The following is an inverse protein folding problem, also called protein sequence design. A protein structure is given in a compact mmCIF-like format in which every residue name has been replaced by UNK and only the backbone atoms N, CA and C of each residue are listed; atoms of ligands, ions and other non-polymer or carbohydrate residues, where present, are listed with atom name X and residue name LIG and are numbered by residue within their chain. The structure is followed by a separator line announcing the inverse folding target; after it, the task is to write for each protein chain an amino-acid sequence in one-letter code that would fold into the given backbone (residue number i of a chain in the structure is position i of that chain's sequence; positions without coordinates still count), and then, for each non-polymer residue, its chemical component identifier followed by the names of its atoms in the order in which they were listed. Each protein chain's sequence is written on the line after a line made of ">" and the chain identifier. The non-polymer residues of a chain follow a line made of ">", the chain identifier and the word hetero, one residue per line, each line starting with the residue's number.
data_IF_885587038961
#
_entry.id   IF_885587038961
#
_cell.length_a   1.000
_cell.length_b   1.000
_cell.length_c   1.000
_cell.angle_alpha   90.00
_cell.angle_beta   90.00
_cell.angle_gamma   90.00
#
_symmetry.space_group_name_H-M   'P 1'
#
loop_
_entity.id
_entity.type
_entity.pdbx_description
1 polymer ?
#
# COMPACT_ATOMS: atom_id res chain seq x y z
N UNK A 1 4.40 -5.56 -26.35
CA UNK A 1 5.12 -5.49 -24.77
C UNK A 1 4.27 -4.44 -24.10
N UNK A 2 4.01 -3.14 -24.61
CA UNK A 2 3.72 -2.61 -24.66
C UNK A 2 1.92 -2.82 -23.96
N UNK A 3 1.49 -3.71 -24.82
CA UNK A 3 -0.24 -3.92 -24.59
C UNK A 3 -0.40 -4.30 -22.94
N UNK A 4 0.88 -5.62 -22.64
CA UNK A 4 0.83 -6.91 -21.46
C UNK A 4 0.95 -5.41 -20.11
N UNK A 5 2.13 -4.45 -20.56
CA UNK A 5 2.14 -3.52 -19.37
C UNK A 5 1.04 -2.86 -19.28
N UNK A 6 0.28 -1.93 -20.38
CA UNK A 6 -0.85 -1.17 -19.85
C UNK A 6 -1.95 -1.82 -19.36
N UNK A 7 -2.30 -3.31 -19.82
CA UNK A 7 -3.53 -4.40 -19.01
C UNK A 7 -2.61 -4.46 -17.44
N UNK A 8 -1.07 -4.59 -17.41
CA UNK A 8 -0.98 -4.60 -15.40
C UNK A 8 -1.42 -3.63 -14.35
N UNK A 9 -1.12 -2.28 -15.58
CA UNK A 9 -1.16 -1.02 -15.08
C UNK A 9 -2.82 -1.18 -14.54
N UNK A 10 -3.64 -1.66 -15.64
CA UNK A 10 -5.14 -1.27 -15.64
C UNK A 10 -6.21 -2.00 -14.45
N UNK A 11 -5.49 -3.49 -14.16
CA UNK A 11 -5.55 -4.29 -12.96
C UNK A 11 -5.44 -3.89 -11.78
N UNK A 12 -4.08 -3.27 -12.13
CA UNK A 12 -3.58 -2.78 -10.36
C UNK A 12 -3.78 -1.65 -9.68
N UNK A 13 -4.36 -0.90 -10.59
CA UNK A 13 -4.93 0.58 -9.94
C UNK A 13 -6.12 0.49 -9.75
N UNK A 14 -6.94 -0.56 -9.75
CA UNK A 14 -8.15 -0.85 -8.96
C UNK A 14 -8.20 -1.23 -7.84
N UNK A 15 -7.01 -2.35 -7.45
CA UNK A 15 -6.97 -2.95 -6.00
C UNK A 15 -7.16 -2.53 -4.92
N UNK A 16 -6.36 -1.28 -4.64
CA UNK A 16 -6.28 -0.41 -3.45
C UNK A 16 -7.23 0.59 -3.53
N UNK A 17 -8.25 1.45 -4.09
CA UNK A 17 -9.14 1.95 -4.31
C UNK A 17 -10.65 0.75 -3.71
N UNK A 18 -10.23 -0.15 -4.43
CA UNK A 18 -11.51 -1.57 -3.90
C UNK A 18 -11.58 -1.88 -2.28
N UNK A 19 -9.92 -2.34 -2.15
CA UNK A 19 -9.66 -2.71 -0.87
C UNK A 19 -10.46 -1.52 0.10
N UNK A 20 -9.79 -0.76 -0.15
CA UNK A 20 -10.18 0.82 0.91
C UNK A 20 -11.57 1.18 0.73
N UNK A 21 -12.39 0.87 0.02
CA UNK A 21 -13.70 1.18 -0.15
C UNK A 21 -14.37 -0.05 0.49
N UNK A 22 -13.86 -1.29 0.24
CA UNK A 22 -14.63 -2.45 1.23
C UNK A 22 -14.59 -2.34 2.60
N UNK A 23 -13.30 -2.21 3.18
CA UNK A 23 -12.88 -1.40 4.85
C UNK A 23 -13.83 -0.72 4.90
N UNK A 24 -13.87 0.61 4.33
CA UNK A 24 -14.78 1.65 4.60
C UNK A 24 -16.28 1.47 4.92
N UNK A 25 -16.69 0.37 4.20
CA UNK A 25 -18.33 -0.30 3.83
C UNK A 25 -18.23 -1.54 5.19
N UNK A 26 -17.31 -2.14 5.28
CA UNK A 26 -17.45 -2.68 6.51
C UNK A 26 -17.20 -2.10 8.07
N UNK A 27 -16.27 -1.33 7.97
CA UNK A 27 -16.04 -1.04 9.35
C UNK A 27 -16.07 0.75 9.66
N UNK A 28 -16.49 0.63 11.17
CA UNK A 28 -16.93 2.39 11.49
C UNK A 28 -15.22 3.07 11.36
N UNK A 29 -15.73 4.59 11.44
CA UNK A 29 -14.34 5.41 10.85
C UNK A 29 -13.28 5.01 11.96
N UNK A 30 -13.56 5.13 13.25
CA UNK A 30 -12.86 4.90 13.98
C UNK A 30 -11.92 3.33 14.30
N UNK A 31 -12.31 2.39 13.63
CA UNK A 31 -12.05 1.06 13.94
C UNK A 31 -10.91 1.05 11.83
N UNK A 32 -11.26 2.02 10.66
CA UNK A 32 -10.80 2.13 9.46
C UNK A 32 -9.13 2.10 9.34
N UNK A 33 -8.58 2.88 10.41
CA UNK A 33 -7.32 3.17 11.18
C UNK A 33 -6.78 1.91 10.72
N UNK A 34 -6.80 1.30 12.02
CA UNK A 34 -6.26 0.00 12.20
C UNK A 34 -6.16 -1.10 11.09
N UNK A 35 -7.77 -1.32 10.38
CA UNK A 35 -7.74 -2.00 9.54
C UNK A 35 -7.36 -1.47 8.19
N UNK A 36 -7.02 -0.32 7.55
CA UNK A 36 -6.18 -0.38 6.78
C UNK A 36 -5.05 -0.27 6.80
N UNK A 37 -4.18 -0.21 7.88
CA UNK A 37 -3.43 -0.21 9.02
C UNK A 37 -2.75 -1.90 8.61
N UNK A 38 -3.61 -2.54 8.67
CA UNK A 38 -3.35 -3.80 8.29
C UNK A 38 -3.36 -4.35 6.82
N UNK A 39 -3.90 -4.02 5.90
CA UNK A 39 -3.95 -3.82 4.43
C UNK A 39 -2.53 -3.56 4.06
N UNK A 40 -2.20 -2.08 4.47
CA UNK A 40 -0.81 -1.87 4.00
C UNK A 40 0.03 -2.60 4.80
N UNK A 41 0.26 -3.47 5.79
CA UNK A 41 1.20 -4.53 5.89
C UNK A 41 1.48 -5.50 5.27
N UNK A 42 0.33 -6.14 4.81
CA UNK A 42 0.60 -6.92 3.56
C UNK A 42 1.61 -6.66 2.30
N UNK A 43 1.56 -5.22 2.69
CA UNK A 43 2.95 -4.64 1.46
C UNK A 43 4.16 -5.02 1.87
N UNK A 44 4.50 -5.12 3.13
CA UNK A 44 5.70 -5.03 3.42
C UNK A 44 6.19 -6.55 3.44
N UNK A 45 4.93 -7.55 4.06
CA UNK A 45 4.97 -9.28 3.69
C UNK A 45 5.64 -9.45 2.22
N UNK A 46 5.07 -8.63 1.62
CA UNK A 46 4.48 -8.83 0.03
C UNK A 46 6.00 -8.67 -0.12
N UNK A 47 7.45 -7.73 0.20
CA UNK A 47 8.51 -7.08 -0.05
C UNK A 47 9.34 -8.41 0.43
N UNK A 48 9.55 -8.86 1.40
CA UNK A 48 9.93 -9.56 2.23
C UNK A 48 9.59 -11.39 1.56
N UNK A 49 8.55 -11.46 1.10
CA UNK A 49 8.61 -12.79 0.34
C UNK A 49 8.91 -13.02 -1.16
N UNK A 50 8.61 -11.79 -1.81
CA UNK A 50 9.15 -11.22 -3.05
C UNK A 50 10.61 -10.96 -3.50
N UNK A 51 10.80 -10.88 -2.21
CA UNK A 51 12.35 -10.69 -2.19
C UNK A 51 13.24 -11.85 -2.13
N UNK A 52 12.85 -13.01 -1.41
CA UNK A 52 13.27 -14.17 -0.82
C UNK A 52 13.13 -14.86 -2.07
N UNK A 53 11.75 -14.65 -2.73
CA UNK A 53 11.77 -15.79 -4.46
C UNK A 53 12.81 -15.19 -5.28
N UNK A 54 12.89 -14.08 -5.51
CA UNK A 54 13.86 -13.20 -6.69
C UNK A 54 14.98 -13.71 -6.05
N UNK A 55 15.50 -13.54 -5.06
CA UNK A 55 16.57 -14.25 -4.58
C UNK A 55 17.56 -15.80 -4.42
N UNK A 56 16.06 -16.38 -4.61
CA UNK A 56 16.02 -18.30 -4.66
C UNK A 56 16.18 -18.38 -6.27
N UNK A 57 15.25 -17.43 -7.23
CA UNK A 57 15.16 -17.13 -8.65
C UNK A 57 16.66 -17.28 -8.60
N UNK A 58 16.82 -16.39 -8.34
CA UNK A 58 18.50 -15.51 -8.83
C UNK A 58 19.78 -16.77 -8.78
N UNK A 59 19.94 -17.73 -7.71
CA UNK A 59 20.46 -19.00 -8.05
C UNK A 59 20.10 -19.88 -9.07
N UNK A 60 19.37 -20.05 -9.40
CA UNK A 60 19.21 -21.39 -10.67
C UNK A 60 20.11 -21.06 -11.72
N UNK A 61 20.30 -21.60 -12.41
CA UNK A 61 20.99 -22.02 -14.06
C UNK A 61 19.91 -21.58 -14.68
N UNK A 62 20.43 -20.99 -15.90
CA UNK A 62 19.59 -20.38 -16.75
C UNK A 62 18.76 -21.46 -17.74
N UNK A 63 18.24 -22.11 -17.09
CA UNK A 63 17.54 -23.25 -17.77
C UNK A 63 16.58 -23.01 -19.16
N UNK A 64 16.92 -22.66 -20.21
CA UNK A 64 16.74 -22.02 -21.37
C UNK A 64 15.83 -20.58 -21.55
N UNK A 65 15.30 -20.42 -20.02
CA UNK A 65 14.39 -18.83 -20.06
C UNK A 65 14.70 -18.05 -18.85
N UNK A 66 14.83 -16.98 -19.21
CA UNK A 66 15.58 -16.10 -18.55
C UNK A 66 14.99 -15.64 -17.33
N UNK A 67 15.98 -15.59 -16.38
CA UNK A 67 15.32 -16.13 -14.66
C UNK A 67 14.07 -14.89 -14.12
N UNK A 68 14.35 -13.85 -14.68
CA UNK A 68 12.88 -12.61 -14.85
C UNK A 68 11.55 -12.90 -15.11
N UNK A 69 11.44 -14.22 -15.95
CA UNK A 69 10.26 -14.45 -16.91
C UNK A 69 9.80 -15.37 -15.79
N UNK A 70 10.41 -16.27 -15.12
CA UNK A 70 10.02 -17.27 -13.63
C UNK A 70 9.72 -16.69 -12.52
N UNK A 71 9.93 -15.39 -12.51
CA UNK A 71 9.49 -14.36 -11.05
C UNK A 71 8.31 -13.74 -12.03
N UNK A 72 8.22 -13.67 -13.08
CA UNK A 72 6.42 -13.24 -13.29
C UNK A 72 5.31 -14.70 -13.27
N UNK A 73 6.02 -15.61 -14.20
CA UNK A 73 5.51 -16.67 -13.87
C UNK A 73 4.61 -17.69 -12.60
N UNK A 74 5.38 -17.16 -11.72
CA UNK A 74 5.44 -17.95 -10.44
C UNK A 74 4.62 -16.44 -9.51
N UNK A 75 4.92 -15.59 -9.19
CA UNK A 75 3.74 -13.99 -8.92
C UNK A 75 2.70 -13.97 -9.53
N UNK A 76 2.97 -13.93 -11.36
CA UNK A 76 1.54 -13.72 -11.72
C UNK A 76 0.22 -15.24 -11.64
N UNK A 77 0.89 -16.45 -11.50
CA UNK A 77 0.51 -17.68 -11.33
C UNK A 77 -0.81 -17.36 -10.42
N UNK A 78 0.10 -16.98 -9.08
CA UNK A 78 -0.66 -16.85 -7.39
C UNK A 78 -1.38 -15.95 -7.28
N UNK A 79 -0.91 -14.50 -8.38
CA UNK A 79 -1.93 -13.39 -8.14
C UNK A 79 -3.20 -14.45 -8.68
N UNK A 80 -3.30 -14.75 -9.68
CA UNK A 80 -4.29 -14.79 -10.74
C UNK A 80 -5.40 -16.03 -9.96
N UNK A 81 -4.47 -16.72 -8.81
CA UNK A 81 -5.33 -17.88 -8.36
C UNK A 81 -6.28 -17.36 -7.12
N UNK A 82 -5.75 -16.19 -6.33
CA UNK A 82 -6.15 -15.51 -5.34
C UNK A 82 -7.26 -14.97 -6.09
N UNK A 83 -7.08 -14.04 -7.24
CA UNK A 83 -8.28 -13.39 -8.18
C UNK A 83 -9.58 -14.32 -8.29
N UNK A 84 -8.99 -15.99 -9.17
CA UNK A 84 -9.99 -16.21 -9.20
C UNK A 84 -10.66 -16.75 -7.46
N UNK A 85 -10.40 -17.67 -6.42
CA UNK A 85 -11.09 -17.22 -5.06
C UNK A 85 -11.65 -16.41 -4.29
N UNK A 86 -10.93 -14.98 -4.71
CA UNK A 86 -11.68 -13.68 -3.96
C UNK A 86 -13.22 -13.77 -5.29
N UNK A 87 -12.82 -13.80 -6.84
CA UNK A 87 -14.51 -13.68 -7.17
C UNK A 87 -15.94 -15.15 -6.59
N UNK A 88 -15.41 -16.12 -6.33
CA UNK A 88 -16.45 -16.63 -5.54
C UNK A 88 -16.26 -16.61 -4.11
N UNK A 89 -15.50 -15.73 -3.39
CA UNK A 89 -15.78 -16.13 -1.74
C UNK A 89 -16.02 -14.74 -1.10
N UNK A 90 -15.51 -13.33 -2.26
CA UNK A 90 -15.58 -12.09 -1.91
C UNK A 90 -17.07 -11.74 -1.60
N UNK A 91 -17.25 -11.22 0.17
CA UNK A 91 -18.51 -10.42 0.44
C UNK A 91 -18.30 -9.18 0.56
N UNK A 92 -18.72 -8.71 -0.69
CA UNK A 92 -19.00 -7.23 -1.49
C UNK A 92 -19.84 -6.40 -0.99
N UNK A 93 -21.29 -6.73 0.27
CA UNK A 93 -21.33 -6.28 1.12
C UNK A 93 -22.20 -6.63 2.43
N UNK A 94 -22.42 -6.10 3.51
CA UNK A 94 -22.54 -6.14 4.33
C UNK A 94 -23.55 -6.89 5.25
N UNK A 95 -24.44 -6.41 4.20
CA UNK A 95 -25.60 -7.41 4.12
C UNK A 95 -25.86 -8.38 3.37
N UNK A 96 -25.12 -9.41 2.81
CA UNK A 96 -24.63 -10.22 1.46
C UNK A 96 -25.04 -11.63 2.15
N UNK A 97 -26.17 -12.29 1.65
CA UNK A 97 -26.78 -13.57 1.71
C UNK A 97 -25.57 -14.56 2.34
N UNK A 98 -24.36 -14.33 2.02
CA UNK A 98 -23.28 -15.33 2.54
C UNK A 98 -22.82 -15.42 3.83
N UNK A 99 -23.18 -14.40 4.39
CA UNK A 99 -22.58 -13.95 6.08
C UNK A 99 -23.99 -14.90 6.80
N UNK A 100 -24.10 -15.31 6.50
CA UNK A 100 -25.71 -15.53 7.36
C UNK A 100 -26.33 -14.98 8.44
N UNK A 101 -26.46 -14.03 8.39
CA UNK A 101 -26.70 -13.22 9.42
C UNK A 101 -28.03 -13.23 10.06
N UNK A 102 -28.21 -13.66 11.19
CA UNK A 102 -29.37 -13.85 12.59
C UNK A 102 -29.72 -12.35 12.61
N UNK A 103 -31.29 -12.02 12.69
CA UNK A 103 -32.20 -11.38 12.54
C UNK A 103 -31.50 -9.93 14.01
N UNK A 104 -30.69 -10.20 14.96
CA UNK A 104 -30.34 -9.22 15.96
C UNK A 104 -29.03 -8.54 15.31
N UNK A 105 -27.98 -9.79 14.80
CA UNK A 105 -26.92 -9.39 13.71
C UNK A 105 -27.23 -8.13 12.87
N UNK A 106 -28.32 -8.37 12.13
CA UNK A 106 -28.90 -6.87 10.60
C UNK A 106 -29.15 -6.13 11.77
N UNK A 107 -29.94 -5.97 12.52
CA UNK A 107 -30.29 -5.08 13.28
C UNK A 107 -28.55 -4.37 13.35
N UNK A 108 -27.78 -4.80 14.43
CA UNK A 108 -26.54 -4.11 14.60
C UNK A 108 -25.42 -3.82 13.33
N UNK A 109 -25.74 -4.83 12.26
CA UNK A 109 -24.77 -4.43 10.70
C UNK A 109 -25.50 -2.68 10.63
N UNK A 110 -26.89 -2.67 10.46
CA UNK A 110 -27.77 -1.51 10.38
C UNK A 110 -27.18 -0.40 11.11
N UNK A 111 -26.81 -0.52 12.23
CA UNK A 111 -26.95 0.78 12.77
C UNK A 111 -24.83 1.29 13.25
N UNK A 112 -24.22 0.04 12.54
CA UNK A 112 -22.53 0.50 12.22
C UNK A 112 -22.64 0.98 11.18
N UNK A 113 -23.49 1.20 10.49
CA UNK A 113 -23.54 0.82 8.62
C UNK A 113 -24.11 2.56 8.32
N UNK A 114 -24.74 3.39 9.68
CA UNK A 114 -24.78 4.35 9.93
C UNK A 114 -23.90 5.32 10.12
N UNK A 115 -22.80 4.73 10.76
CA UNK A 115 -21.27 5.73 11.37
C UNK A 115 -20.68 5.41 10.36
N UNK A 116 -20.24 4.56 9.61
CA UNK A 116 -19.80 4.48 8.02
C UNK A 116 -19.70 5.80 7.59
N UNK A 117 -18.43 6.14 7.19
CA UNK A 117 -18.27 7.64 6.28
C UNK A 117 -18.72 7.22 4.77
N UNK A 118 -18.88 6.05 4.21
CA UNK A 118 -19.81 5.78 2.70
C UNK A 118 -21.08 5.88 2.89
N UNK A 119 -21.34 6.63 2.69
CA UNK A 119 -23.29 6.19 2.39
C UNK A 119 -23.36 6.12 0.81
N UNK A 120 -24.02 4.46 0.82
CA UNK A 120 -23.78 4.17 -0.64
C UNK A 120 -25.28 4.52 -1.47
N UNK A 121 -24.79 5.41 -2.08
CA UNK A 121 -25.86 5.75 -3.12
C UNK A 121 -25.45 5.84 -4.69
N UNK A 122 -26.47 5.15 -4.98
CA UNK A 122 -25.79 4.52 -6.65
C UNK A 122 -26.48 5.26 -7.42
N UNK A 123 -26.81 6.77 -7.23
CA UNK A 123 -27.18 7.52 -8.08
C UNK A 123 -26.23 8.34 -8.33
N UNK A 124 -25.36 8.75 -9.40
CA UNK A 124 -24.41 9.91 -9.92
C UNK A 124 -25.17 10.90 -9.74
N UNK A 125 -24.48 12.13 -8.88
CA UNK A 125 -25.25 13.50 -9.11
C UNK A 125 -24.23 14.18 -9.50
N UNK A 126 -24.40 14.53 -10.64
CA UNK A 126 -23.37 15.43 -11.46
C UNK A 126 -22.88 16.35 -11.24
N UNK A 127 -24.09 17.40 -10.07
CA UNK A 127 -23.89 18.51 -9.27
C UNK A 127 -22.91 18.61 -8.55
N UNK A 128 -22.61 17.33 -7.46
CA UNK A 128 -21.54 16.96 -6.37
C UNK A 128 -20.30 16.86 -7.12
N UNK A 129 -19.97 16.38 -8.14
CA UNK A 129 -19.34 16.17 -8.86
C UNK A 129 -18.37 17.61 -9.45
N UNK A 130 -19.46 18.86 -9.52
CA UNK A 130 -19.10 20.04 -10.30
C UNK A 130 -18.63 20.62 -9.17
N UNK A 131 -19.65 20.58 -7.88
CA UNK A 131 -18.73 21.35 -6.61
C UNK A 131 -17.42 20.83 -5.97
N UNK A 132 -17.20 19.14 -6.17
CA UNK A 132 -16.43 18.87 -5.74
C UNK A 132 -14.51 19.31 -6.54
N UNK A 133 -14.98 19.58 -7.75
CA UNK A 133 -14.00 19.69 -8.73
C UNK A 133 -14.08 21.27 -8.58
N UNK A 134 -14.68 22.03 -7.89
CA UNK A 134 -14.62 23.69 -7.84
C UNK A 134 -13.84 23.96 -6.41
N UNK A 135 -13.55 22.66 -5.40
CA UNK A 135 -12.89 22.92 -4.14
C UNK A 135 -11.57 22.73 -3.81
N UNK A 136 -10.99 24.42 -3.76
CA UNK A 136 -9.93 24.65 -3.67
C UNK A 136 -8.54 23.45 -2.87
N UNK A 137 -9.41 22.90 -1.67
CA UNK A 137 -8.56 21.89 -0.65
C UNK A 137 -8.84 20.59 -1.48
N UNK A 138 -9.61 20.02 -2.16
CA UNK A 138 -9.58 18.77 -3.43
C UNK A 138 -8.00 18.74 -4.11
N UNK A 139 -8.06 19.89 -4.57
CA UNK A 139 -6.49 20.29 -5.34
C UNK A 139 -5.55 20.65 -4.83
N UNK A 140 -5.31 20.95 -3.39
CA UNK A 140 -4.43 21.25 -2.45
C UNK A 140 -4.12 19.75 -2.35
N UNK A 141 -4.85 18.62 -1.82
CA UNK A 141 -4.53 17.51 -1.63
C UNK A 141 -4.16 16.53 -2.81
N UNK A 142 -4.75 16.72 -3.85
CA UNK A 142 -4.51 16.25 -5.19
C UNK A 142 -2.72 16.34 -5.32
N UNK A 143 -2.38 17.76 -5.18
CA UNK A 143 -1.11 18.09 -5.36
C UNK A 143 -0.15 17.71 -4.20
N UNK A 144 -0.68 17.19 -3.66
CA UNK A 144 0.11 16.83 -2.07
C UNK A 144 0.56 15.57 -2.55
N UNK A 145 -0.82 14.89 -3.08
CA UNK A 145 -0.63 13.27 -3.35
C UNK A 145 0.11 13.18 -4.52
N UNK A 146 0.41 13.59 -5.66
CA UNK A 146 0.97 13.91 -6.40
C UNK A 146 2.43 13.32 -6.41
N UNK A 147 2.80 14.86 -5.20
CA UNK A 147 4.36 14.76 -4.92
C UNK A 147 4.87 13.60 -4.71
N UNK A 148 3.81 13.42 -3.82
CA UNK A 148 4.15 12.31 -2.67
C UNK A 148 4.23 10.79 -3.47
N UNK A 149 3.32 10.67 -4.54
CA UNK A 149 3.74 9.34 -5.73
C UNK A 149 4.81 9.46 -6.09
N UNK A 150 5.00 10.75 -6.63
CA UNK A 150 6.29 11.01 -7.15
C UNK A 150 7.74 10.47 -6.84
N UNK A 151 7.77 11.24 -5.26
CA UNK A 151 8.87 10.27 -4.56
C UNK A 151 8.51 8.82 -4.55
N UNK A 152 7.24 8.32 -4.28
CA UNK A 152 7.38 6.54 -3.97
C UNK A 152 7.76 6.11 -4.83
N UNK A 153 7.40 6.38 -5.98
CA UNK A 153 7.81 6.08 -7.70
C UNK A 153 9.32 5.80 -7.58
N UNK A 154 9.81 7.03 -7.67
CA UNK A 154 11.04 7.16 -7.29
C UNK A 154 12.03 6.41 -6.86
N UNK A 155 11.66 5.82 -5.50
CA UNK A 155 12.07 5.52 -4.06
C UNK A 155 11.99 4.25 -4.43
N UNK A 156 10.91 3.85 -4.73
CA UNK A 156 10.66 2.24 -5.24
C UNK A 156 10.91 1.52 -6.27
N UNK A 157 11.02 2.10 -7.43
CA UNK A 157 11.33 1.45 -8.96
C UNK A 157 13.08 1.28 -8.72
N UNK A 158 13.78 2.46 -8.49
CA UNK A 158 14.84 2.49 -8.43
C UNK A 158 15.56 1.61 -7.20
N UNK A 159 15.23 1.13 -5.95
CA UNK A 159 15.66 0.63 -4.89
C UNK A 159 17.19 -0.49 -4.92
N UNK A 160 16.17 -1.13 -6.27
CA UNK A 160 17.77 -2.37 -6.00
C UNK A 160 19.05 -1.63 -7.00
N UNK A 161 18.55 -0.78 -7.67
CA UNK A 161 19.76 -0.18 -8.37
C UNK A 161 20.64 0.94 -7.61
N UNK A 162 19.85 1.97 -6.34
CA UNK A 162 20.25 2.55 -5.44
C UNK A 162 21.52 1.72 -4.53
N UNK A 163 20.68 0.65 -4.10
CA UNK A 163 21.51 -0.45 -3.36
C UNK A 163 22.78 -0.99 -4.15
N UNK A 164 22.90 -1.26 -5.50
CA UNK A 164 24.13 -1.06 -6.32
C UNK A 164 24.88 -0.13 -6.13
N UNK A 165 24.57 1.08 -6.40
CA UNK A 165 25.25 2.24 -5.83
C UNK A 165 26.17 2.66 -4.82
N UNK A 166 25.55 1.32 -3.50
CA UNK A 166 26.43 1.46 -2.52
C UNK A 166 27.69 0.83 -2.65
N UNK A 167 27.60 -0.36 -3.55
CA UNK A 167 29.00 -1.48 -3.74
C UNK A 167 28.28 -2.36 -3.30
N UNK A 168 27.23 -2.86 -3.53
CA UNK A 168 26.67 -4.33 -3.17
C UNK A 168 26.76 -5.20 -4.24
N UNK A 169 26.78 -6.19 -3.98
CA UNK A 169 26.29 -6.98 -5.64
C UNK A 169 24.89 -7.05 -5.72
N UNK A 170 24.40 -7.49 -6.69
CA UNK A 170 23.45 -7.79 -7.84
C UNK A 170 22.63 -8.93 -6.47
N UNK A 171 22.76 -9.74 -5.82
CA UNK A 171 22.08 -10.77 -5.58
C UNK A 171 21.91 -10.45 -3.76
N UNK A 172 23.34 -9.43 -3.34
CA UNK A 172 22.92 -8.55 -2.11
C UNK A 172 21.98 -7.76 -1.79
N UNK A 173 21.78 -6.70 -3.04
CA UNK A 173 20.88 -6.02 -3.36
C UNK A 173 19.08 -6.25 -2.95
N UNK A 174 18.78 -7.66 -3.62
CA UNK A 174 18.02 -8.40 -3.56
C UNK A 174 17.61 -8.58 -2.23
N UNK A 175 18.63 -9.66 -1.62
CA UNK A 175 18.30 -10.01 -0.12
C UNK A 175 18.23 -8.45 0.78
N UNK A 176 18.79 -7.50 0.42
CA UNK A 176 18.53 -6.40 1.01
C UNK A 176 17.18 -5.56 0.91
N UNK A 177 16.39 -6.33 0.18
CA UNK A 177 14.83 -5.87 0.39
C UNK A 177 14.34 -6.94 1.56
N UNK A 178 13.87 -7.55 2.01
CA UNK A 178 13.80 -8.50 3.13
C UNK A 178 13.78 -7.62 4.34
N UNK A 179 14.71 -6.57 4.82
CA UNK A 179 15.24 -5.55 5.93
C UNK A 179 13.58 -4.61 5.47
N UNK A 180 14.37 -4.23 4.35
CA UNK A 180 13.15 -3.37 3.77
C UNK A 180 11.61 -3.30 4.52
N UNK A 181 11.05 -4.70 3.71
CA UNK A 181 10.05 -5.06 4.66
C UNK A 181 9.88 -5.02 6.06
N UNK A 182 10.61 -5.67 6.70
CA UNK A 182 10.50 -5.63 8.10
C UNK A 182 10.16 -4.35 8.97
N UNK A 183 11.42 -3.44 8.21
CA UNK A 183 11.26 -2.05 8.39
C UNK A 183 9.97 -1.42 8.49
N UNK A 184 9.47 -1.62 7.24
CA UNK A 184 7.59 -1.33 6.86
C UNK A 184 6.97 -1.36 7.68
N UNK A 185 6.88 -2.93 7.93
CA UNK A 185 6.14 -3.60 8.81
C UNK A 185 6.19 -3.11 10.51
N UNK A 186 7.27 -3.09 10.77
CA UNK A 186 7.36 -2.33 12.33
C UNK A 186 6.88 -0.94 12.25
N UNK A 187 7.46 0.44 11.54
CA UNK A 187 6.91 1.34 10.97
C UNK A 187 5.33 1.61 11.07
N UNK A 188 4.77 0.68 10.43
CA UNK A 188 3.01 0.83 10.22
C UNK A 188 2.61 0.26 10.94
N UNK A 189 3.12 -0.42 11.88
CA UNK A 189 2.65 -0.91 13.51
C UNK A 189 2.78 0.32 14.26
N UNK A 190 3.49 1.43 14.84
CA UNK A 190 4.29 1.79 15.35
C UNK A 190 3.02 3.39 14.81
N UNK A 191 2.87 3.40 13.78
CA UNK A 191 2.33 4.73 13.04
C UNK A 191 0.86 3.98 13.44
N UNK A 192 0.24 2.93 13.45
CA UNK A 192 -1.23 2.43 13.67
C UNK A 192 -1.55 2.89 15.15
N UNK A 193 -0.39 2.30 16.09
CA UNK A 193 -0.46 2.39 17.17
C UNK A 193 -0.71 4.18 17.94
N UNK A 194 0.40 4.48 17.34
CA UNK A 194 0.34 6.31 17.68
C UNK A 194 -0.93 6.64 17.72
N UNK A 195 -1.42 6.53 16.20
CA UNK A 195 -2.68 7.52 15.60
C UNK A 195 -3.83 6.58 16.58
N UNK A 196 -4.18 5.49 17.25
CA UNK A 196 -4.89 5.04 17.93
C UNK A 196 -4.96 5.01 19.79
N UNK A 197 -3.48 6.18 19.96
CA UNK A 197 -3.37 6.63 21.37
C UNK A 197 -3.56 7.87 21.13
N UNK A 198 -3.21 8.77 20.00
CA UNK A 198 -3.57 10.19 20.09
C UNK A 198 -4.74 10.42 19.45
N UNK A 199 -5.56 9.97 19.09
CA UNK A 199 -6.66 10.63 17.84
C UNK A 199 -6.23 11.64 16.80
N UNK A 200 -5.26 11.55 16.76
CA UNK A 200 -4.04 12.82 15.59
C UNK A 200 -3.78 12.66 14.58
N UNK A 201 -4.34 11.54 13.37
CA UNK A 201 -4.27 11.12 12.27
C UNK A 201 -3.08 12.11 11.38
N UNK A 202 -3.72 13.40 11.27
CA UNK A 202 -2.98 14.21 10.69
C UNK A 202 -1.07 14.70 10.78
N UNK A 203 -0.96 14.50 12.69
CA UNK A 203 0.51 15.61 12.69
C UNK A 203 1.44 14.10 12.43
N UNK A 204 0.79 12.32 12.89
CA UNK A 204 1.69 11.43 12.67
C UNK A 204 1.82 11.48 11.02
N UNK A 205 1.05 11.62 10.15
CA UNK A 205 1.54 11.70 8.83
C UNK A 205 2.59 12.44 8.27
N UNK A 206 2.34 13.86 8.84
CA UNK A 206 3.31 14.84 8.67
C UNK A 206 4.68 14.02 9.38
N UNK A 207 4.48 14.07 10.71
CA UNK A 207 5.89 12.86 10.95
C UNK A 207 6.86 12.34 10.81
N UNK A 208 5.99 11.52 10.14
CA UNK A 208 6.52 10.44 8.89
C UNK A 208 7.16 10.62 7.79
N UNK A 209 5.79 11.71 7.42
CA UNK A 209 6.98 12.61 6.25
C UNK A 209 8.12 13.29 6.33
N UNK A 210 8.21 13.96 7.22
CA UNK A 210 9.33 14.51 7.34
C UNK A 210 10.47 13.55 7.73
N UNK A 211 10.45 12.37 8.70
CA UNK A 211 11.48 11.19 8.96
C UNK A 211 12.01 10.43 7.42
N UNK A 212 10.84 10.17 6.58
CA UNK A 212 11.24 10.12 5.29
C UNK A 212 12.26 10.86 4.46
N UNK A 213 11.60 12.25 4.36
CA UNK A 213 12.45 13.04 3.81
C UNK A 213 13.82 13.30 4.29
N UNK A 214 14.16 13.52 5.87
CA UNK A 214 15.06 13.21 6.37
C UNK A 214 16.01 11.63 6.25
N UNK A 215 15.47 10.70 5.88
CA UNK A 215 16.12 9.67 5.17
C UNK A 215 16.93 9.50 4.25
N UNK A 216 16.06 10.20 3.24
CA UNK A 216 16.35 10.36 1.81
C UNK A 216 17.78 12.05 1.57
N UNK A 217 17.60 12.29 2.46
CA UNK A 217 18.77 13.82 2.65
C UNK A 217 19.91 13.00 3.18
N UNK A 218 19.57 12.17 3.87
CA UNK A 218 20.57 11.01 4.78
C UNK A 218 21.52 10.68 3.57
N UNK A 219 20.62 9.93 2.79
CA UNK A 219 21.76 9.07 1.50
C UNK A 219 22.19 9.87 0.75
N UNK A 220 22.19 11.30 0.41
CA UNK A 220 22.31 12.35 -0.44
C UNK A 220 23.72 12.79 0.14
N UNK A 221 23.69 12.98 1.73
CA UNK A 221 25.20 13.81 2.64
C UNK A 221 25.90 12.97 2.33
N UNK A 222 25.53 11.30 2.88
CA UNK A 222 26.47 10.26 4.06
C UNK A 222 27.03 10.16 2.95
N UNK A 223 28.88 9.67 2.72
CA UNK A 223 29.61 8.82 1.89
C UNK A 223 29.50 7.82 1.91
N UNK A 224 29.73 7.32 3.08
CA UNK A 224 29.62 5.87 3.68
C UNK A 224 28.41 4.94 3.53
N UNK A 225 29.07 3.24 2.94
CA UNK A 225 28.15 2.93 2.24
C UNK A 225 27.14 2.49 3.11
N UNK A 226 27.30 2.13 4.27
CA UNK A 226 26.51 1.06 5.71
C UNK A 226 25.40 2.36 5.98
N UNK A 227 25.76 3.48 6.24
CA UNK A 227 25.03 4.63 6.74
C UNK A 227 23.92 5.24 5.83
N UNK A 228 24.26 4.97 4.41
CA UNK A 228 23.48 5.18 3.14
C UNK A 228 22.06 4.21 3.08
N UNK A 229 22.27 3.09 3.60
CA UNK A 229 21.28 1.46 3.90
C UNK A 229 20.43 2.39 4.77
N UNK A 230 20.88 3.06 5.95
CA UNK A 230 20.09 3.00 7.21
C UNK A 230 19.07 4.43 6.72
N UNK A 231 19.53 5.68 5.99
CA UNK A 231 18.68 6.35 4.98
C UNK A 231 17.65 6.13 4.01
N UNK A 232 17.88 4.68 3.13
CA UNK A 232 17.64 3.64 2.63
C UNK A 232 15.99 3.84 3.28
N UNK A 233 16.19 2.82 4.50
CA UNK A 233 15.12 2.28 5.22
C UNK A 233 14.35 3.03 5.59
N UNK A 234 15.14 4.57 6.06
CA UNK A 234 14.39 5.49 6.58
C UNK A 234 13.15 6.37 5.71
N UNK A 235 14.02 6.76 4.44
CA UNK A 235 13.19 6.46 3.10
C UNK A 235 12.04 6.08 2.83
N UNK A 236 11.77 4.86 3.02
CA UNK A 236 10.79 4.23 2.55
C UNK A 236 9.46 4.24 4.34
N UNK A 237 10.13 4.62 5.01
CA UNK A 237 8.95 5.20 6.51
C UNK A 237 7.89 6.21 6.11
N UNK A 238 7.86 6.51 4.49
CA UNK A 238 6.92 7.51 4.55
C UNK A 238 5.26 6.38 3.72
N UNK A 239 5.52 5.76 3.46
CA UNK A 239 4.46 4.45 3.51
C UNK A 239 3.18 4.40 4.45
N UNK A 240 2.79 4.38 5.71
CA UNK A 240 2.02 4.93 6.31
C UNK A 240 1.14 6.29 6.73
N UNK A 241 1.78 6.87 5.73
CA UNK A 241 0.84 8.18 5.14
C UNK A 241 -0.29 7.56 4.10
N UNK A 242 -0.21 6.68 3.20
CA UNK A 242 -1.38 6.07 2.82
C UNK A 242 -2.62 5.69 3.39
N UNK A 243 -2.05 5.51 4.70
CA UNK A 243 -3.42 4.47 5.55
C UNK A 243 -3.73 6.15 5.81
N UNK A 244 -3.47 7.30 6.01
CA UNK A 244 -4.05 8.49 7.10
C UNK A 244 -4.61 9.41 6.22
N UNK A 245 -4.06 9.34 4.76
CA UNK A 245 -5.10 10.40 4.27
C UNK A 245 -6.52 9.79 3.53
N UNK A 246 -6.67 8.63 3.92
CA UNK A 246 -8.02 7.84 3.03
C UNK A 246 -9.00 8.02 4.50
N UNK A 247 -8.65 8.66 5.54
CA UNK A 247 -10.08 8.11 6.56
C UNK A 247 -10.49 9.48 6.79
N UNK A 248 -9.82 11.26 6.79
CA UNK A 248 -10.61 12.32 7.18
C UNK A 248 -11.55 13.08 5.89
N UNK A 249 -11.74 12.28 5.18
CA UNK A 249 -12.85 13.60 4.42
C UNK A 249 -13.58 12.23 3.46
#
# INVERSE_FOLDING_TARGET
>A
MTALRFLLGLFEAGIYPALTLLVCTFYRRKEQVARLGCVWLCNGIGIIIGGLITYGIGHMNDLGIARWRWIMFILGGVTCFIGIIAFFFLIDNPKSRHLQLNAEQEILVEERTRDNTVVRTNAIKNEQIVEALKETRLWALCSASLLFCLRNGGTTIYNAQITRSFGYTRLQSVVLMVPIGAFDIIFILLAVYLVNKMGQTLHIACASMLIGTVGTLLMVVIPQPNFKLIGQYLALVAVPTYVLHAIRY
#
